data_IF_531491747137
#
_entry.id   IF_531491747137
#
_cell.length_a   1.000
_cell.length_b   1.000
_cell.length_c   1.000
_cell.angle_alpha   90.00
_cell.angle_beta   90.00
_cell.angle_gamma   90.00
#
_symmetry.space_group_name_H-M   'P 1'
#
loop_
_entity.id
_entity.type
_entity.pdbx_description
1 polymer ?
#
# COMPACT_ATOMS: atom_id res chain seq x y z
N UNK A 1 10.56 -1.66 10.26
CA UNK A 1 9.95 -0.57 9.90
C UNK A 1 10.54 0.05 8.51
N UNK A 2 9.84 0.01 7.55
CA UNK A 2 10.19 0.01 6.00
C UNK A 2 9.37 0.17 5.17
N UNK A 3 7.77 -0.36 5.27
CA UNK A 3 7.01 -0.76 4.18
C UNK A 3 5.99 0.60 4.79
N UNK A 4 6.11 1.32 3.84
CA UNK A 4 4.52 2.59 3.50
C UNK A 4 3.47 2.39 3.73
N UNK A 5 3.23 1.13 2.94
CA UNK A 5 1.52 0.55 2.73
C UNK A 5 1.48 0.16 4.12
N UNK A 6 2.45 -0.92 4.84
CA UNK A 6 2.42 -1.53 6.13
C UNK A 6 1.68 -0.22 7.27
N UNK A 7 2.30 0.96 7.10
CA UNK A 7 2.12 2.22 8.26
C UNK A 7 1.12 2.57 8.12
N UNK A 8 0.53 2.56 6.85
CA UNK A 8 -0.48 3.33 6.47
C UNK A 8 -2.00 2.44 7.17
N UNK A 9 -1.78 1.33 6.81
CA UNK A 9 -3.01 0.35 7.60
C UNK A 9 -2.43 -0.19 9.37
N UNK A 10 -1.33 -0.05 9.56
CA UNK A 10 -1.54 0.08 10.93
C UNK A 10 -2.29 1.07 11.62
N UNK A 11 -2.18 2.40 11.10
CA UNK A 11 -2.16 3.50 11.26
C UNK A 11 -3.74 3.63 11.35
N UNK A 12 -4.72 3.20 10.45
CA UNK A 12 -5.99 3.18 10.12
C UNK A 12 -6.14 1.99 11.41
N UNK A 13 -5.88 1.21 11.79
CA UNK A 13 -6.44 0.14 12.35
C UNK A 13 -5.86 0.37 14.11
N UNK A 14 -4.61 1.62 14.15
CA UNK A 14 -4.80 2.26 15.74
C UNK A 14 -5.72 3.27 15.93
N UNK A 15 -6.63 3.90 14.63
CA UNK A 15 -7.49 4.61 15.11
C UNK A 15 -8.79 4.04 15.50
N UNK A 16 -8.92 2.52 15.38
CA UNK A 16 -9.81 1.75 15.70
C UNK A 16 -9.61 1.25 16.85
N UNK A 17 -8.61 1.26 17.83
CA UNK A 17 -7.95 0.91 18.54
C UNK A 17 -7.64 -0.98 18.68
N UNK A 18 -7.10 -1.33 17.26
CA UNK A 18 -7.18 -2.63 16.81
C UNK A 18 -5.02 -2.71 16.36
N UNK A 19 -5.07 -3.32 16.53
CA UNK A 19 -3.49 -4.20 16.24
C UNK A 19 -3.29 -5.30 15.25
N UNK A 20 -2.07 -5.66 14.14
CA UNK A 20 -2.32 -6.69 13.87
C UNK A 20 -2.22 -7.85 14.54
N UNK A 21 -2.23 -7.92 16.12
CA UNK A 21 -2.06 -9.04 17.08
C UNK A 21 -3.77 -9.61 16.77
N UNK A 22 -4.78 -9.10 16.42
CA UNK A 22 -5.92 -9.43 15.94
C UNK A 22 -6.30 -10.74 14.88
N UNK A 23 -5.20 -10.84 13.91
CA UNK A 23 -4.70 -12.07 13.11
C UNK A 23 -4.50 -12.96 13.55
N UNK A 24 -5.15 -13.90 13.23
CA UNK A 24 -4.69 -15.54 13.68
C UNK A 24 -3.06 -16.32 12.91
N UNK A 25 -3.08 -15.29 11.81
CA UNK A 25 -1.45 -15.62 11.03
C UNK A 25 -1.47 -14.12 10.22
N UNK A 26 0.05 -13.42 10.12
CA UNK A 26 0.52 -12.34 9.46
C UNK A 26 1.66 -13.31 9.54
N UNK A 27 1.57 -12.64 7.49
CA UNK A 27 2.93 -12.94 6.62
C UNK A 27 3.27 -11.51 6.17
N UNK A 28 5.01 -11.16 6.42
CA UNK A 28 5.27 -9.89 5.74
C UNK A 28 6.35 -10.46 4.37
N UNK A 29 5.61 -9.97 3.46
CA UNK A 29 6.00 -9.94 1.91
C UNK A 29 6.88 -8.76 1.61
N UNK A 30 8.40 -8.50 1.02
CA UNK A 30 8.53 -7.34 0.61
C UNK A 30 7.99 -7.13 -1.12
N UNK A 31 8.11 -7.81 -2.24
CA UNK A 31 7.67 -8.21 -3.20
C UNK A 31 6.00 -8.08 -3.63
N UNK A 32 5.73 -7.45 -4.46
CA UNK A 32 4.49 -7.28 -4.56
C UNK A 32 3.80 -8.58 -5.62
N UNK A 33 4.90 -8.68 -6.43
CA UNK A 33 4.06 -10.38 -7.42
C UNK A 33 3.86 -10.97 -6.60
N UNK A 34 4.75 -11.42 -5.42
CA UNK A 34 4.72 -12.79 -4.83
C UNK A 34 2.96 -12.22 -3.87
N UNK A 35 2.52 -11.51 -3.25
CA UNK A 35 1.51 -10.66 -2.58
C UNK A 35 0.69 -11.14 -3.40
N UNK A 36 1.01 -10.56 -4.47
CA UNK A 36 -0.34 -10.85 -5.37
C UNK A 36 -0.62 -12.30 -6.13
N UNK A 37 0.49 -12.86 -5.74
CA UNK A 37 -0.19 -14.61 -6.35
C UNK A 37 -0.88 -15.71 -4.72
N UNK A 38 -0.02 -15.10 -3.87
CA UNK A 38 -0.75 -16.04 -2.82
C UNK A 38 -2.41 -15.32 -2.22
N UNK A 39 -2.82 -13.99 -2.49
CA UNK A 39 -3.98 -13.65 -2.63
C UNK A 39 -4.83 -14.39 -3.70
N UNK A 40 -4.66 -14.42 -4.84
CA UNK A 40 -4.96 -14.59 -5.82
C UNK A 40 -5.36 -16.71 -5.57
N UNK A 41 -4.47 -17.11 -5.08
CA UNK A 41 -4.52 -18.03 -4.64
C UNK A 41 -5.19 -18.89 -3.46
N UNK A 42 -6.12 -17.65 -3.21
CA UNK A 42 -7.31 -17.69 -1.54
C UNK A 42 -6.41 -17.84 -0.32
N UNK A 43 -5.13 -17.32 -0.41
CA UNK A 43 -4.17 -17.96 0.84
C UNK A 43 -4.70 -16.81 1.77
N UNK A 44 -4.89 -16.02 1.91
CA UNK A 44 -5.78 -14.69 2.49
C UNK A 44 -5.73 -13.25 1.67
N UNK A 45 -5.60 -12.10 2.77
CA UNK A 45 -5.72 -10.67 2.21
C UNK A 45 -4.48 -9.89 2.58
N UNK A 46 -4.51 -8.72 1.91
CA UNK A 46 -3.40 -8.20 1.47
C UNK A 46 -3.47 -6.33 1.55
N UNK A 47 -2.91 -5.39 2.13
CA UNK A 47 -3.41 -4.44 1.88
C UNK A 47 -2.32 -3.58 0.91
N UNK A 48 -2.65 -2.86 -0.28
CA UNK A 48 -1.84 -2.52 -1.23
C UNK A 48 -2.12 -1.13 -1.92
N UNK A 49 -1.48 -0.15 -2.49
CA UNK A 49 -1.51 0.73 -3.49
C UNK A 49 -2.77 0.52 -4.58
N UNK A 50 -3.78 0.47 -5.25
CA UNK A 50 -4.39 0.18 -5.77
C UNK A 50 -3.53 0.30 -7.16
N UNK A 51 -3.16 1.16 -7.56
CA UNK A 51 -2.09 1.18 -8.94
C UNK A 51 -0.94 0.14 -8.82
N UNK A 52 -0.93 -1.03 -7.89
CA UNK A 52 0.34 -1.72 -8.14
C UNK A 52 -1.14 -3.09 -8.42
N UNK A 53 -2.43 -3.19 -8.57
CA UNK A 53 -3.13 -4.08 -8.56
C UNK A 53 -4.24 -3.45 -9.79
N UNK A 54 -3.80 -2.96 -10.40
CA UNK A 54 -5.27 -2.20 -11.36
C UNK A 54 -5.04 -3.54 -12.62
N UNK A 55 -4.38 -3.95 -12.89
CA UNK A 55 -4.61 -5.21 -14.18
C UNK A 55 -4.86 -6.29 -12.98
N UNK A 56 -4.92 -6.92 -12.34
CA UNK A 56 -5.60 -7.80 -11.48
C UNK A 56 -7.03 -7.52 -11.36
N UNK A 57 -7.23 -6.75 -10.93
CA UNK A 57 -8.58 -6.00 -11.16
C UNK A 57 -9.63 -6.04 -12.33
N UNK A 58 -8.64 -5.06 -12.91
CA UNK A 58 -9.50 -5.23 -14.35
C UNK A 58 -9.51 -6.51 -15.12
N UNK A 59 -9.02 -7.42 -14.78
CA UNK A 59 -9.01 -9.06 -15.10
C UNK A 59 -9.75 -9.87 -14.28
N UNK A 60 -10.34 -9.26 -12.96
CA UNK A 60 -11.18 -9.95 -12.01
C UNK A 60 -10.40 -11.07 -10.91
N UNK A 61 -9.15 -11.26 -11.42
CA UNK A 61 -8.28 -12.07 -10.58
C UNK A 61 -8.21 -11.95 -9.37
N UNK A 62 -8.30 -10.37 -9.14
CA UNK A 62 -8.30 -10.05 -7.56
C UNK A 62 -9.37 -8.79 -7.55
N UNK A 63 -10.71 -9.20 -6.19
CA UNK A 63 -11.07 -8.33 -5.89
C UNK A 63 -10.91 -7.30 -4.90
N UNK A 64 -11.26 -6.11 -4.85
CA UNK A 64 -11.11 -4.45 -3.72
C UNK A 64 -12.09 -4.22 -2.69
N UNK A 65 -11.56 -4.54 -1.74
CA UNK A 65 -12.56 -4.33 -0.29
C UNK A 65 -12.46 -3.51 0.02
N UNK A 66 -13.58 -2.31 0.67
CA UNK A 66 -13.40 -1.13 1.55
C UNK A 66 -13.50 -0.90 2.97
N UNK A 67 -12.72 -0.75 3.85
CA UNK A 67 -13.16 -0.85 5.25
C UNK A 67 -13.34 0.85 5.24
N UNK A 68 -15.38 0.53 5.99
CA UNK A 68 -16.07 1.35 5.94
C UNK A 68 -15.63 2.59 7.45
N UNK A 69 -15.71 3.67 7.25
CA UNK A 69 -15.04 5.01 8.12
C UNK A 69 -13.55 4.78 8.19
N UNK A 70 -13.02 4.24 7.49
CA UNK A 70 -11.41 3.99 7.40
C UNK A 70 -11.14 4.62 5.78
N UNK A 71 -11.16 5.49 5.55
CA UNK A 71 -10.04 5.91 4.19
C UNK A 71 -8.79 6.24 4.87
N UNK A 72 -8.09 5.28 4.19
CA UNK A 72 -6.45 4.88 3.96
C UNK A 72 -6.10 5.74 2.44
N UNK A 73 -5.02 6.50 2.79
CA UNK A 73 -4.41 7.06 1.52
C UNK A 73 -3.28 7.33 2.11
N UNK A 74 -2.01 7.39 1.17
CA UNK A 74 -0.98 7.37 1.32
C UNK A 74 -0.39 8.69 0.01
N UNK A 75 0.10 9.73 1.03
CA UNK A 75 0.72 10.66 0.05
C UNK A 75 2.56 10.14 -0.70
N UNK A 76 2.57 10.28 -1.91
CA UNK A 76 3.71 9.67 -2.62
C UNK A 76 4.26 11.21 -2.26
N UNK A 77 5.88 11.18 -1.63
CA UNK A 77 6.70 12.18 -2.29
C UNK A 77 8.14 12.27 -2.57
N UNK A 78 7.99 13.40 -3.50
CA UNK A 78 9.61 13.36 -3.96
C UNK A 78 10.58 13.92 -2.64
N UNK A 79 11.54 13.25 -2.72
CA UNK A 79 12.58 13.38 -2.01
C UNK A 79 13.91 13.75 -2.80
N UNK A 80 14.19 14.71 -3.11
CA UNK A 80 15.97 15.11 -3.17
C UNK A 80 16.69 15.89 -2.19
N UNK A 81 17.99 15.61 -2.53
CA UNK A 81 18.82 16.60 -1.43
C UNK A 81 18.64 17.98 -1.62
N UNK A 82 18.89 18.62 -0.42
CA UNK A 82 18.82 20.14 -0.31
C UNK A 82 19.70 20.78 -2.18
N UNK A 83 19.75 21.67 -2.12
CA UNK A 83 20.54 22.38 -3.80
C UNK A 83 20.57 21.45 -4.79
N UNK A 84 19.84 19.91 -5.03
CA UNK A 84 19.92 19.73 -6.29
C UNK A 84 19.81 20.54 -7.27
N UNK A 85 20.84 20.79 -8.36
CA UNK A 85 20.97 20.97 -9.84
C UNK A 85 19.88 21.09 -10.71
N UNK A 86 18.54 20.07 -10.09
CA UNK A 86 17.60 19.55 -11.51
C UNK A 86 16.40 19.70 -10.02
N UNK A 87 16.30 20.05 -9.25
CA UNK A 87 14.86 20.06 -8.42
C UNK A 87 13.59 20.59 -8.77
N UNK A 88 14.29 21.98 -9.83
CA UNK A 88 13.47 22.84 -10.35
C UNK A 88 13.12 21.99 -11.28
N UNK A 89 13.65 21.33 -12.61
CA UNK A 89 12.91 20.76 -13.41
C UNK A 89 11.88 19.50 -12.71
N UNK A 90 12.70 19.13 -11.99
CA UNK A 90 11.57 17.47 -11.51
C UNK A 90 10.21 18.20 -11.15
N UNK A 91 9.97 19.62 -10.38
CA UNK A 91 9.34 19.61 -9.82
C UNK A 91 8.09 20.59 -10.96
N UNK A 92 8.80 20.65 -11.77
CA UNK A 92 8.34 21.14 -12.94
C UNK A 92 7.48 20.11 -13.48
N UNK A 93 8.04 19.00 -14.02
CA UNK A 93 7.45 17.88 -14.55
C UNK A 93 6.58 17.10 -13.88
N UNK A 94 6.36 17.51 -12.36
CA UNK A 94 5.46 16.60 -11.81
C UNK A 94 4.33 17.55 -11.74
N UNK A 95 4.01 18.43 -11.74
CA UNK A 95 2.84 19.61 -12.28
C UNK A 95 1.98 19.39 -13.38
#
# INVERSE_FOLDING_TARGET
PGSGTRTIFEDALRRHNRTLNRFSKTTTISDFSTIKSLVADGLGISFLYEAAVSKELDSGVLARFDLAETPMSGAFYFVCLKENLFAADWIHWME
#
